data_IF_673182175053
#
_entry.id   IF_673182175053
#
_cell.length_a   1.000
_cell.length_b   1.000
_cell.length_c   1.000
_cell.angle_alpha   90.00
_cell.angle_beta   90.00
_cell.angle_gamma   90.00
#
_symmetry.space_group_name_H-M   'P 1'
#
loop_
_entity.id
_entity.type
_entity.pdbx_description
1 polymer ?
#
# COMPACT_ATOMS: atom_id res chain seq x y z
N UNK A 1 28.54 4.14 4.50
CA UNK A 1 27.41 3.14 3.97
C UNK A 1 26.52 2.64 4.64
N UNK A 2 25.24 2.12 4.53
CA UNK A 2 24.26 1.67 5.06
C UNK A 2 24.12 0.44 5.40
N UNK A 3 23.88 -0.27 6.40
CA UNK A 3 23.85 -1.75 6.53
C UNK A 3 22.62 -2.63 6.30
N UNK A 4 22.30 -3.52 6.35
CA UNK A 4 21.19 -4.55 6.01
C UNK A 4 20.21 -4.18 6.48
N UNK A 5 20.13 -3.31 7.79
CA UNK A 5 18.51 -3.53 8.73
C UNK A 5 18.42 -2.24 8.43
N UNK A 6 19.54 -0.84 8.21
CA UNK A 6 19.24 0.53 7.53
C UNK A 6 18.26 0.36 6.65
N UNK A 7 18.80 -0.48 5.49
CA UNK A 7 18.37 -0.25 4.33
C UNK A 7 16.73 -1.08 3.98
N UNK A 8 16.51 -2.51 4.84
CA UNK A 8 15.21 -2.35 5.30
C UNK A 8 14.33 -1.94 5.76
N UNK A 9 14.83 -0.85 7.01
CA UNK A 9 14.35 0.00 7.39
C UNK A 9 13.83 0.76 6.80
N UNK A 10 14.38 1.61 5.77
CA UNK A 10 14.01 2.81 4.99
C UNK A 10 13.03 1.75 3.17
N UNK A 11 12.74 0.50 2.94
CA UNK A 11 12.08 -0.25 2.82
C UNK A 11 10.35 -0.48 3.39
N UNK A 12 10.66 0.00 4.51
CA UNK A 12 9.56 -0.74 5.18
C UNK A 12 9.02 0.80 5.92
N UNK A 13 9.08 1.74 6.31
CA UNK A 13 8.87 3.42 6.34
C UNK A 13 8.46 3.52 4.72
N UNK A 14 9.06 3.17 3.67
CA UNK A 14 8.44 3.31 2.31
C UNK A 14 7.06 2.89 1.95
N UNK A 15 7.07 1.83 2.25
CA UNK A 15 5.90 1.02 2.01
C UNK A 15 4.46 1.16 3.34
N UNK A 16 5.14 1.49 4.37
CA UNK A 16 4.12 1.68 5.31
C UNK A 16 3.26 3.15 4.71
N UNK A 17 3.95 4.35 4.56
CA UNK A 17 3.51 5.41 3.78
C UNK A 17 2.73 4.57 2.57
N UNK A 18 3.21 4.01 1.43
CA UNK A 18 2.57 3.94 0.39
C UNK A 18 1.14 2.68 0.64
N UNK A 19 1.28 2.55 1.94
CA UNK A 19 0.01 1.89 2.25
C UNK A 19 -0.74 2.77 3.17
N UNK A 20 -0.63 4.18 3.12
CA UNK A 20 -1.32 4.86 4.10
C UNK A 20 -1.94 6.03 2.91
N UNK A 21 -1.33 6.02 1.48
CA UNK A 21 -1.71 6.70 0.31
C UNK A 21 -2.56 6.18 -0.30
N UNK A 22 -2.46 4.65 -0.34
CA UNK A 22 -3.73 3.43 -0.84
C UNK A 22 -4.76 3.54 0.27
N UNK A 23 -4.96 3.74 1.13
CA UNK A 23 -6.05 4.18 1.80
C UNK A 23 -6.64 5.17 2.05
N UNK A 24 -6.47 6.18 1.66
CA UNK A 24 -6.37 7.64 1.41
C UNK A 24 -7.33 7.34 -0.21
N UNK A 25 -6.63 6.84 -1.19
CA UNK A 25 -6.92 6.47 -2.42
C UNK A 25 -8.17 5.98 -2.03
N UNK A 26 -8.23 5.28 -1.81
CA UNK A 26 -9.38 4.01 -1.64
C UNK A 26 -10.47 4.90 -1.17
N UNK A 27 -10.77 6.04 0.48
CA UNK A 27 -11.18 6.68 0.79
C UNK A 27 -12.22 7.99 -0.40
N UNK A 28 -11.06 8.08 -0.91
CA UNK A 28 -11.20 9.22 -1.91
C UNK A 28 -12.48 8.65 -3.74
N UNK A 29 -12.10 7.37 -3.76
CA UNK A 29 -12.70 6.64 -4.60
C UNK A 29 -13.71 5.95 -4.76
N UNK A 30 -14.06 6.07 -2.90
CA UNK A 30 -15.49 5.52 -2.60
C UNK A 30 -16.33 6.68 -2.46
N UNK A 31 -15.73 7.91 -2.06
CA UNK A 31 -16.67 9.24 -1.70
C UNK A 31 -17.17 9.29 -3.82
N UNK A 32 -15.85 9.40 -4.35
CA UNK A 32 -16.04 9.67 -5.58
C UNK A 32 -17.05 8.58 -6.84
N UNK A 33 -17.25 7.15 -6.24
CA UNK A 33 -17.98 5.98 -6.67
C UNK A 33 -19.61 6.15 -6.35
N UNK A 34 -19.73 7.17 -5.11
CA UNK A 34 -21.31 7.98 -4.74
C UNK A 34 -21.49 8.76 -5.56
N UNK A 35 -20.41 9.49 -6.28
CA UNK A 35 -20.76 10.88 -6.49
C UNK A 35 -20.85 11.29 -8.27
N UNK A 36 -20.42 9.52 -9.41
CA UNK A 36 -19.80 9.57 -10.47
C UNK A 36 -20.43 8.33 -11.41
N UNK A 37 -20.12 7.93 -12.17
CA UNK A 37 -20.03 6.82 -13.28
C UNK A 37 -19.50 5.81 -12.58
N UNK A 38 -19.59 4.60 -12.42
CA UNK A 38 -19.55 3.67 -11.84
C UNK A 38 -18.42 2.73 -12.09
N UNK A 39 -18.00 2.61 -13.61
CA UNK A 39 -17.31 1.09 -13.81
C UNK A 39 -15.94 1.61 -14.38
N UNK A 40 -15.16 2.54 -14.20
CA UNK A 40 -14.03 3.30 -13.89
C UNK A 40 -13.80 3.04 -12.52
N UNK A 41 -14.28 3.51 -11.64
CA UNK A 41 -14.00 3.52 -10.16
C UNK A 41 -14.07 2.04 -9.79
N UNK A 42 -14.73 1.53 -10.10
CA UNK A 42 -14.64 -0.01 -9.49
C UNK A 42 -13.18 -1.10 -10.14
N UNK A 43 -13.13 -0.65 -11.55
CA UNK A 43 -11.70 -1.38 -11.79
C UNK A 43 -10.28 -0.77 -11.30
N UNK A 44 -10.24 0.98 -10.77
CA UNK A 44 -9.49 1.48 -10.04
C UNK A 44 -9.14 0.54 -8.38
N UNK A 45 -10.76 0.79 -7.69
CA UNK A 45 -10.96 -0.27 -6.45
C UNK A 45 -10.31 -1.56 -6.63
N UNK A 46 -10.39 -2.24 -7.55
CA UNK A 46 -9.80 -3.49 -7.60
C UNK A 46 -8.17 -3.44 -8.03
N UNK A 47 -7.51 -2.67 -8.70
CA UNK A 47 -5.73 -2.57 -8.64
C UNK A 47 -5.92 -2.00 -7.04
N UNK A 48 -6.81 -1.28 -6.31
CA UNK A 48 -6.06 -0.54 -5.39
C UNK A 48 -6.41 -1.92 -4.05
N UNK A 49 -7.04 -2.51 -3.88
CA UNK A 49 -7.15 -3.57 -3.35
C UNK A 49 -5.97 -4.51 -3.55
N UNK A 50 -5.82 -5.24 -4.72
CA UNK A 50 -4.45 -5.87 -5.31
C UNK A 50 -3.27 -5.25 -4.46
N UNK A 51 -2.98 -3.87 -4.87
CA UNK A 51 -1.51 -2.98 -4.54
C UNK A 51 -1.50 -3.29 -2.94
N UNK A 52 -2.58 -2.95 -2.39
CA UNK A 52 -2.92 -3.15 -0.69
C UNK A 52 -2.77 -4.59 -0.40
N UNK A 53 -3.17 -5.23 -0.67
CA UNK A 53 -2.20 -6.88 -0.38
C UNK A 53 -0.89 -7.15 -0.58
N UNK A 54 -0.49 -6.57 -1.88
CA UNK A 54 1.15 -7.29 -1.80
C UNK A 54 1.74 -5.73 -0.83
N UNK A 55 1.09 -4.66 -0.64
CA UNK A 55 1.76 -3.76 0.33
C UNK A 55 2.43 -4.48 1.53
N UNK A 56 0.91 -4.89 1.94
CA UNK A 56 0.97 -5.46 3.16
C UNK A 56 1.84 -7.07 3.37
N UNK A 57 2.11 -7.85 2.24
CA UNK A 57 2.17 -9.01 2.39
C UNK A 57 4.24 -8.63 2.41
N UNK A 58 4.33 -7.56 1.33
CA UNK A 58 5.87 -6.69 1.48
C UNK A 58 6.19 -6.50 2.62
N UNK A 59 5.31 -5.79 3.71
CA UNK A 59 5.98 -5.32 5.49
C UNK A 59 6.10 -6.73 5.93
N UNK A 60 5.01 -7.31 6.22
CA UNK A 60 5.35 -8.32 6.31
C UNK A 60 6.64 -9.44 6.28
N UNK A 61 6.65 -9.43 5.33
CA UNK A 61 8.48 -9.68 4.34
C UNK A 61 9.28 -9.20 5.03
N UNK A 62 9.52 -7.91 5.49
CA UNK A 62 10.42 -7.17 5.63
C UNK A 62 10.67 -6.88 7.34
N UNK A 63 9.61 -6.85 7.83
CA UNK A 63 9.84 -7.29 8.96
C UNK A 63 10.20 -8.70 9.77
N UNK A 64 10.00 -9.47 8.86
CA UNK A 64 10.85 -11.12 9.24
C UNK A 64 12.46 -11.02 9.17
N UNK A 65 12.47 -9.89 8.05
CA UNK A 65 13.94 -9.80 7.42
C UNK A 65 14.71 -8.98 8.61
N UNK A 66 13.67 -8.14 9.41
CA UNK A 66 14.52 -6.99 10.43
C UNK A 66 14.88 -8.28 11.42
N UNK A 67 13.75 -8.97 12.10
CA UNK A 67 14.11 -9.88 12.88
C UNK A 67 14.99 -10.90 13.18
N UNK A 68 15.59 -11.42 11.59
CA UNK A 68 17.10 -12.15 11.26
C UNK A 68 18.05 -11.64 11.70
#
# INVERSE_FOLDING_TARGET
MKNKQEIIQEFLDNAQESLIRIELTESYLQKKYAEEQHKHILDEMAKLAANKKETQDWISFMNDQSAK
#
